data_IF_101873294769
#
_entry.id   IF_101873294769
#
_cell.length_a   1.000
_cell.length_b   1.000
_cell.length_c   1.000
_cell.angle_alpha   90.00
_cell.angle_beta   90.00
_cell.angle_gamma   90.00
#
_symmetry.space_group_name_H-M   'P 1'
#
loop_
_entity.id
_entity.type
_entity.pdbx_description
1 polymer ?
#
# COMPACT_ATOMS: atom_id res chain seq x y z
N UNK A 1 -10.21 -27.70 -12.51
CA UNK A 1 -10.02 -27.07 -11.59
C UNK A 1 -9.22 -26.93 -10.57
N UNK A 2 -8.28 -26.32 -10.44
CA UNK A 2 -7.12 -26.20 -9.39
C UNK A 2 -7.96 -26.07 -8.37
N UNK A 3 -7.99 -26.74 -7.11
CA UNK A 3 -8.98 -26.07 -5.96
C UNK A 3 -8.00 -24.86 -5.51
N UNK A 4 -8.95 -24.18 -4.83
CA UNK A 4 -8.76 -23.08 -4.10
C UNK A 4 -8.17 -23.81 -2.79
N UNK A 5 -6.73 -22.93 -2.09
CA UNK A 5 -6.29 -23.31 -1.18
C UNK A 5 -7.05 -22.74 -0.15
N UNK A 6 -6.71 -22.84 1.46
CA UNK A 6 -7.31 -23.34 2.47
C UNK A 6 -7.83 -21.60 3.09
N UNK A 7 -6.89 -20.81 2.72
CA UNK A 7 -7.08 -19.72 3.12
C UNK A 7 -6.39 -18.65 1.33
N UNK A 8 -6.91 -17.52 0.81
CA UNK A 8 -6.23 -16.67 0.11
C UNK A 8 -7.40 -15.39 0.49
N UNK A 9 -6.94 -15.04 -0.95
CA UNK A 9 -7.02 -13.08 -0.88
C UNK A 9 -7.99 -13.39 -3.07
N UNK A 10 -9.03 -12.40 -2.91
CA UNK A 10 -9.37 -12.23 -3.92
C UNK A 10 -9.08 -10.99 -4.03
N UNK A 11 -8.17 -10.47 -5.38
CA UNK A 11 -7.99 -8.89 -5.60
C UNK A 11 -8.97 -8.37 -7.13
N UNK A 12 -9.40 -7.45 -7.34
CA UNK A 12 -9.47 -6.61 -8.56
C UNK A 12 -7.97 -6.22 -9.07
N UNK A 13 -8.05 -6.06 -10.33
CA UNK A 13 -6.93 -5.25 -11.01
C UNK A 13 -6.98 -3.90 -11.09
N UNK A 14 -8.22 -3.46 -11.21
CA UNK A 14 -8.52 -2.04 -10.98
C UNK A 14 -9.18 -1.09 -10.79
N UNK A 15 -8.79 -1.36 -9.50
CA UNK A 15 -9.79 0.24 -8.36
C UNK A 15 -8.42 -0.52 -7.00
N UNK A 16 -8.93 0.41 -6.13
CA UNK A 16 -8.28 0.47 -4.45
C UNK A 16 -9.35 -0.39 -3.91
N UNK A 17 -8.99 -0.65 -2.87
CA UNK A 17 -10.01 -1.02 -1.56
C UNK A 17 -11.09 -2.64 -2.23
N UNK A 18 -10.97 -3.20 -3.74
CA UNK A 18 -11.85 -4.23 -3.81
C UNK A 18 -10.82 -5.73 -3.67
N UNK A 19 -11.09 -6.01 -2.32
CA UNK A 19 -10.11 -7.17 -1.87
C UNK A 19 -11.22 -7.88 -1.18
N UNK A 20 -11.78 -9.03 -1.17
CA UNK A 20 -12.25 -10.08 -0.55
C UNK A 20 -11.39 -10.99 0.23
N UNK A 21 -11.25 -11.19 1.59
CA UNK A 21 -10.33 -12.31 2.29
C UNK A 21 -10.95 -13.21 2.31
N UNK A 22 -10.56 -14.33 2.48
CA UNK A 22 -10.87 -15.64 2.67
C UNK A 22 -9.89 -16.04 3.41
N UNK A 23 -10.13 -16.57 5.08
CA UNK A 23 -8.74 -16.78 5.75
C UNK A 23 -9.43 -18.22 6.83
N UNK A 24 -10.33 -18.31 6.32
CA UNK A 24 -10.70 -20.01 6.15
C UNK A 24 -11.98 -20.52 5.13
N UNK A 25 -11.19 -21.27 4.48
CA UNK A 25 -12.44 -21.67 3.45
C UNK A 25 -13.27 -22.23 3.73
N UNK A 26 -13.69 -22.60 4.76
CA UNK A 26 -14.68 -23.84 5.29
C UNK A 26 -15.87 -22.71 5.70
N UNK A 27 -15.79 -21.19 5.93
CA UNK A 27 -16.26 -19.84 6.30
C UNK A 27 -16.83 -19.37 4.75
N UNK A 28 -16.36 -19.99 3.61
CA UNK A 28 -16.18 -19.23 2.34
C UNK A 28 -17.79 -18.68 2.03
N UNK A 29 -18.54 -17.49 2.14
CA UNK A 29 -19.29 -17.51 1.36
C UNK A 29 -19.57 -17.10 -0.26
N UNK A 30 -19.69 -18.18 -1.05
CA UNK A 30 -19.19 -17.99 -3.03
C UNK A 30 -20.20 -16.85 -3.23
N UNK A 31 -21.60 -16.56 -2.57
CA UNK A 31 -22.29 -16.30 -3.17
C UNK A 31 -22.71 -14.68 -2.89
N UNK A 32 -22.23 -14.09 -1.90
CA UNK A 32 -21.21 -12.90 -1.18
C UNK A 32 -19.94 -12.75 -2.03
N UNK A 33 -19.42 -13.34 -2.25
CA UNK A 33 -18.29 -13.50 -3.01
C UNK A 33 -18.54 -12.46 -4.28
N UNK A 34 -19.59 -13.43 -5.36
CA UNK A 34 -19.66 -13.39 -6.48
C UNK A 34 -20.39 -11.59 -6.20
N UNK A 35 -21.34 -11.34 -5.27
CA UNK A 35 -21.89 -10.03 -5.61
C UNK A 35 -21.32 -8.83 -5.55
N UNK A 36 -19.81 -9.49 -4.58
CA UNK A 36 -18.60 -8.39 -4.17
C UNK A 36 -17.98 -8.37 -5.67
N UNK A 37 -17.42 -9.24 -6.17
CA UNK A 37 -16.85 -9.48 -7.76
C UNK A 37 -17.67 -8.47 -8.69
N UNK A 38 -18.95 -8.86 -8.66
CA UNK A 38 -19.83 -8.42 -9.89
C UNK A 38 -19.66 -6.87 -9.30
N UNK A 39 -19.79 -6.67 -8.59
CA UNK A 39 -20.06 -4.72 -7.96
C UNK A 39 -18.65 -3.88 -8.37
N UNK A 40 -17.22 -4.92 -7.90
CA UNK A 40 -16.16 -4.04 -8.66
C UNK A 40 -15.89 -4.09 -10.19
N UNK A 41 -16.63 -5.08 -10.78
CA UNK A 41 -16.70 -5.43 -12.23
C UNK A 41 -17.40 -4.42 -13.09
N UNK A 42 -18.24 -3.81 -12.15
CA UNK A 42 -19.23 -2.93 -12.33
C UNK A 42 -18.84 -1.47 -12.44
N UNK A 43 -17.57 -1.59 -11.76
CA UNK A 43 -17.38 -0.26 -11.28
C UNK A 43 -16.13 0.39 -11.95
N UNK A 44 -16.67 1.60 -12.54
CA UNK A 44 -15.12 2.21 -13.28
C UNK A 44 -14.72 3.48 -12.06
N UNK A 45 -13.49 2.72 -11.73
CA UNK A 45 -12.61 3.94 -10.60
C UNK A 45 -11.43 4.16 -11.40
N UNK A 46 -11.43 5.80 -11.02
CA UNK A 46 -10.20 6.56 -11.23
C UNK A 46 -10.99 7.91 -11.19
N UNK A 47 -12.58 7.78 -11.76
CA UNK A 47 -13.45 8.73 -12.30
C UNK A 47 -13.37 9.79 -10.96
N UNK A 48 -13.46 9.17 -9.87
CA UNK A 48 -14.04 9.96 -8.93
C UNK A 48 -12.67 10.11 -7.85
N UNK A 49 -12.09 9.22 -8.49
CA UNK A 49 -10.80 9.12 -7.31
C UNK A 49 -9.20 10.09 -7.84
N UNK A 50 -9.76 10.75 -8.33
CA UNK A 50 -8.60 11.29 -9.21
C UNK A 50 -7.04 10.70 -9.56
N UNK A 51 -7.78 9.34 -10.05
CA UNK A 51 -6.69 8.41 -10.37
C UNK A 51 -6.81 8.24 -11.64
N UNK A 52 -7.15 8.58 -12.84
CA UNK A 52 -7.13 8.32 -14.14
C UNK A 52 -6.65 6.93 -14.65
N UNK A 53 -5.77 7.09 -14.25
CA UNK A 53 -5.03 5.83 -14.82
C UNK A 53 -5.69 4.42 -14.50
N UNK A 54 -6.60 4.03 -13.47
CA UNK A 54 -7.17 3.10 -13.40
C UNK A 54 -8.23 2.82 -14.53
N UNK A 55 -8.98 3.81 -15.22
CA UNK A 55 -9.98 3.78 -15.66
C UNK A 55 -9.36 2.80 -17.12
N UNK A 56 -8.07 2.71 -17.38
CA UNK A 56 -7.74 2.12 -19.00
C UNK A 56 -7.48 0.42 -18.54
N UNK A 57 -7.21 -0.06 -17.33
CA UNK A 57 -7.28 -1.12 -16.36
C UNK A 57 -8.13 -1.64 -16.79
N UNK A 58 -7.95 -3.50 -17.76
CA UNK A 58 -9.24 -3.92 -17.79
C UNK A 58 -10.10 -4.66 -16.18
N UNK A 59 -10.83 -4.84 -16.38
CA UNK A 59 -11.83 -5.24 -15.26
C UNK A 59 -11.17 -6.54 -15.21
N UNK A 60 -10.37 -6.90 -14.41
CA UNK A 60 -10.14 -8.35 -13.59
C UNK A 60 -10.17 -8.82 -12.56
N UNK A 61 -10.07 -9.71 -12.03
CA UNK A 61 -10.05 -10.21 -10.68
C UNK A 61 -8.74 -11.74 -10.65
N UNK A 62 -8.14 -11.56 -9.76
CA UNK A 62 -6.99 -12.68 -9.18
C UNK A 62 -7.38 -13.50 -8.13
N UNK A 63 -6.31 -14.17 -7.84
CA UNK A 63 -6.65 -15.15 -6.35
C UNK A 63 -5.04 -15.20 -5.96
N UNK A 64 -4.85 -14.76 -4.74
CA UNK A 64 -3.32 -14.87 -4.14
C UNK A 64 -3.78 -15.54 -2.76
N UNK A 65 -2.45 -16.22 -2.72
CA UNK A 65 -2.51 -17.02 -1.08
C UNK A 65 -3.10 -15.62 -0.17
N UNK A 66 -3.73 -16.09 0.61
CA UNK A 66 -3.10 -14.88 2.12
C UNK A 66 -2.55 -15.05 2.74
N UNK A 67 -1.96 -14.18 3.20
CA UNK A 67 -0.81 -13.86 4.50
C UNK A 67 -1.33 -13.75 5.37
N UNK A 68 -0.97 -15.11 6.37
CA UNK A 68 -1.37 -15.09 7.49
C UNK A 68 -0.97 -14.08 8.43
N UNK A 69 -1.37 -13.67 9.37
CA UNK A 69 -1.39 -12.35 9.92
C UNK A 69 -1.24 -11.27 9.56
N UNK A 70 -2.12 -11.17 8.40
CA UNK A 70 -2.45 -10.19 7.92
C UNK A 70 -2.89 -8.67 8.18
N UNK A 71 -3.53 -8.63 9.71
CA UNK A 71 -3.59 -7.59 10.90
C UNK A 71 -2.73 -7.18 11.45
N UNK A 72 -1.46 -7.65 11.35
CA UNK A 72 0.09 -7.65 11.94
C UNK A 72 0.90 -7.14 11.30
N UNK A 73 0.80 -7.25 9.85
CA UNK A 73 1.86 -6.54 8.64
C UNK A 73 2.34 -5.55 8.90
N UNK A 74 3.05 -4.55 8.84
CA UNK A 74 3.41 -3.48 8.46
C UNK A 74 3.78 -3.38 6.95
N UNK A 75 3.03 -2.21 6.37
CA UNK A 75 2.86 -1.96 5.26
C UNK A 75 4.19 -0.69 4.82
N UNK A 76 5.22 -1.35 3.86
CA UNK A 76 5.91 0.01 4.23
C UNK A 76 6.33 0.37 2.43
N UNK A 77 5.55 2.05 2.33
CA UNK A 77 5.46 2.62 1.33
C UNK A 77 6.83 3.56 1.02
N UNK A 78 7.71 2.86 0.00
CA UNK A 78 8.80 3.81 -0.56
C UNK A 78 8.46 4.54 -1.51
N UNK A 79 8.28 5.94 -1.15
CA UNK A 79 8.29 7.14 -1.88
C UNK A 79 9.47 6.93 -3.02
N UNK A 80 9.23 7.06 -4.27
CA UNK A 80 10.35 7.17 -4.95
C UNK A 80 10.45 8.02 -6.32
N UNK A 81 11.45 8.65 -6.48
CA UNK A 81 11.84 9.96 -6.83
C UNK A 81 12.83 9.24 -8.30
N UNK A 82 12.75 9.39 -9.64
CA UNK A 82 13.50 9.18 -10.50
C UNK A 82 14.33 8.22 -10.34
N UNK A 83 13.33 6.68 -9.80
CA UNK A 83 14.42 5.73 -9.30
C UNK A 83 14.88 5.45 -7.99
N UNK A 84 15.24 6.22 -7.09
CA UNK A 84 15.16 6.36 -5.96
C UNK A 84 14.37 6.62 -5.01
N UNK A 85 14.33 5.71 -3.74
CA UNK A 85 13.70 5.94 -2.47
C UNK A 85 14.19 7.08 -1.79
N UNK A 86 13.20 7.72 -1.42
CA UNK A 86 13.38 9.34 -0.70
C UNK A 86 13.43 8.91 0.66
N UNK A 87 11.81 8.81 1.15
CA UNK A 87 11.35 8.03 2.53
C UNK A 87 10.69 6.79 2.49
N UNK A 88 10.55 6.33 3.44
CA UNK A 88 9.38 5.01 3.75
C UNK A 88 8.23 6.04 4.39
N UNK A 89 6.76 6.09 4.54
CA UNK A 89 5.61 5.84 5.46
C UNK A 89 5.69 4.43 5.54
N UNK A 90 5.53 4.06 6.66
CA UNK A 90 4.71 3.01 7.63
C UNK A 90 3.43 3.02 8.14
N UNK A 91 2.20 1.73 7.81
CA UNK A 91 1.41 1.78 8.41
C UNK A 91 1.34 0.41 9.11
N UNK A 92 1.45 0.64 10.76
CA UNK A 92 1.46 -0.07 11.48
C UNK A 92 -0.11 -0.75 12.46
N UNK A 93 -0.32 -1.51 13.11
CA UNK A 93 -0.94 -1.55 14.14
C UNK A 93 -2.66 -1.49 13.35
N UNK A 94 -2.87 -2.00 12.28
CA UNK A 94 -3.92 -1.95 11.46
C UNK A 94 -4.62 -3.18 12.44
N UNK A 95 -5.96 -2.06 12.61
CA UNK A 95 -7.16 -2.67 13.72
C UNK A 95 -8.50 -2.13 12.55
N UNK A 96 -9.31 -3.64 12.12
CA UNK A 96 -10.52 -3.04 11.53
C UNK A 96 -11.82 -3.77 12.97
N UNK A 97 -12.32 -2.22 13.33
CA UNK A 97 -13.27 -2.38 13.90
C UNK A 97 -14.66 -2.46 13.28
N UNK A 98 -14.72 -3.57 12.51
CA UNK A 98 -16.04 -3.46 11.46
C UNK A 98 -16.17 -2.63 10.78
N UNK A 99 -17.80 -1.99 10.36
CA UNK A 99 -17.89 -0.83 9.95
C UNK A 99 -17.56 0.68 10.12
N UNK A 100 -16.30 1.16 10.92
CA UNK A 100 -15.57 1.79 11.61
C UNK A 100 -14.43 1.89 10.81
N UNK A 101 -13.94 3.34 10.77
CA UNK A 101 -12.62 3.46 9.85
C UNK A 101 -11.51 2.87 10.45
N UNK A 102 -10.56 2.09 9.82
CA UNK A 102 -9.55 1.53 10.11
C UNK A 102 -8.76 2.47 10.58
N UNK A 103 -8.10 1.81 11.82
CA UNK A 103 -6.88 2.55 12.85
C UNK A 103 -5.90 1.92 12.89
N UNK A 104 -4.87 3.02 11.85
CA UNK A 104 -3.49 2.51 11.41
C UNK A 104 -2.42 4.03 12.17
N UNK A 105 -1.61 3.26 12.44
CA UNK A 105 -0.20 4.11 12.68
C UNK A 105 0.64 4.46 11.98
N UNK A 106 0.51 5.19 11.75
CA UNK A 106 1.81 5.69 10.80
C UNK A 106 2.65 6.72 10.65
N UNK A 107 4.15 6.53 10.75
CA UNK A 107 5.55 6.67 11.09
C UNK A 107 6.45 6.96 9.72
N UNK A 108 7.08 7.97 9.74
CA UNK A 108 8.10 7.96 8.31
C UNK A 108 9.12 8.10 8.78
N UNK A 109 10.13 7.66 8.01
CA UNK A 109 11.54 7.14 8.18
C UNK A 109 12.42 7.50 6.98
N UNK A 110 13.79 7.77 7.08
CA UNK A 110 14.45 7.68 6.18
C UNK A 110 15.03 6.59 5.78
N UNK A 111 15.94 6.51 4.64
CA UNK A 111 16.53 5.26 3.77
C UNK A 111 17.60 4.50 5.16
N UNK A 112 17.94 5.11 6.06
CA UNK A 112 18.62 4.62 7.40
C UNK A 112 17.46 3.96 8.52
N UNK A 113 16.68 3.38 8.22
CA UNK A 113 15.75 4.20 9.37
C UNK A 113 15.37 5.15 10.56
N UNK A 114 16.01 6.47 10.25
CA UNK A 114 15.42 6.97 10.99
C UNK A 114 14.31 7.80 11.30
N UNK A 115 13.48 8.16 12.31
CA UNK A 115 12.50 8.77 12.01
C UNK A 115 12.75 10.51 11.73
N UNK A 116 11.89 10.68 10.80
CA UNK A 116 11.78 11.90 10.35
C UNK A 116 10.57 12.96 10.72
N UNK A 117 10.43 13.45 12.19
CA UNK A 117 8.89 13.61 12.49
C UNK A 117 8.67 14.70 12.41
N UNK A 118 10.16 15.76 11.92
CA UNK A 118 9.95 17.42 11.43
C UNK A 118 9.74 17.41 9.89
N UNK A 119 9.30 16.55 9.08
CA UNK A 119 8.83 16.62 7.65
C UNK A 119 7.08 16.48 8.06
N UNK A 120 6.55 15.59 9.11
CA UNK A 120 5.05 15.38 9.59
C UNK A 120 4.46 16.99 9.88
N UNK A 121 3.12 17.13 9.17
CA UNK A 121 2.26 18.21 9.48
C UNK A 121 1.30 17.49 10.65
N UNK A 122 0.42 18.86 11.40
CA UNK A 122 -0.63 18.17 12.05
C UNK A 122 -1.53 17.56 11.84
N UNK A 123 -1.70 17.48 9.69
CA UNK A 123 -2.94 16.71 9.19
C UNK A 123 -2.62 14.99 9.38
N UNK A 124 -1.59 15.01 9.72
CA UNK A 124 -1.04 13.37 10.45
C UNK A 124 -2.38 12.95 11.23
N UNK A 125 -3.05 12.11 10.82
CA UNK A 125 -3.97 11.27 11.70
C UNK A 125 -3.42 10.25 11.88
N UNK A 126 -3.37 9.78 13.48
CA UNK A 126 -3.08 8.95 13.89
C UNK A 126 -1.14 8.41 13.96
N UNK A 127 -0.07 9.46 14.13
CA UNK A 127 0.97 9.23 13.93
C UNK A 127 1.74 8.58 15.03
N UNK A 128 2.36 7.86 15.05
CA UNK A 128 3.16 7.09 15.75
C UNK A 128 4.50 7.33 16.41
N UNK A 129 4.89 7.11 17.05
CA UNK A 129 6.08 7.97 17.86
C UNK A 129 7.75 7.52 17.46
N UNK A 130 7.85 6.86 16.36
CA UNK A 130 8.94 6.27 15.51
C UNK A 130 9.56 5.32 16.12
N UNK A 131 9.27 4.42 16.92
CA UNK A 131 9.60 3.19 17.64
C UNK A 131 9.59 1.96 17.16
N UNK A 132 8.66 2.10 16.05
CA UNK A 132 8.65 0.80 15.20
C UNK A 132 9.73 0.30 14.73
N UNK A 133 10.30 -1.03 15.01
CA UNK A 133 11.48 -1.36 14.91
C UNK A 133 12.21 -2.07 13.53
N UNK A 134 13.25 -1.76 12.85
CA UNK A 134 13.77 -1.52 11.73
C UNK A 134 13.65 -3.13 11.12
N UNK A 135 12.75 -2.93 9.62
CA UNK A 135 12.78 -4.55 8.96
C UNK A 135 14.20 -4.77 9.33
N UNK A 136 14.09 -6.35 9.16
CA UNK A 136 15.50 -7.47 9.18
C UNK A 136 15.82 -7.16 7.41
N UNK A 137 14.93 -7.27 6.36
CA UNK A 137 15.14 -7.08 5.11
C UNK A 137 15.07 -5.63 4.54
N UNK A 138 15.73 -4.51 5.74
CA UNK A 138 15.38 -3.18 4.70
C UNK A 138 16.34 -2.58 3.42
N UNK A 139 17.42 -3.45 3.75
CA UNK A 139 18.79 -2.98 2.52
C UNK A 139 17.49 -4.07 1.18
N UNK A 140 17.06 -5.26 1.54
CA UNK A 140 16.65 -6.08 0.35
C UNK A 140 15.23 -5.16 -0.40
N UNK A 141 14.56 -4.30 1.00
CA UNK A 141 13.15 -3.66 0.61
C UNK A 141 13.67 -2.41 -0.34
N UNK A 142 14.58 -1.39 -0.13
CA UNK A 142 15.81 -0.36 -0.71
C UNK A 142 15.89 -1.27 -2.26
N UNK A 143 16.70 -2.66 -2.49
CA UNK A 143 16.87 -2.62 -3.85
C UNK A 143 15.68 -2.82 -4.41
N UNK A 144 14.34 -3.79 -3.71
CA UNK A 144 13.49 -4.48 -4.48
C UNK A 144 12.69 -2.41 -5.28
N UNK A 145 12.86 -1.66 -4.51
CA UNK A 145 12.46 -0.31 -4.61
C UNK A 145 12.67 0.27 -5.47
N UNK A 146 14.51 0.28 -5.88
CA UNK A 146 14.65 0.98 -6.56
C UNK A 146 15.03 0.24 -8.44
N UNK A 147 14.83 -1.20 -8.08
CA UNK A 147 14.77 -1.96 -9.29
C UNK A 147 12.96 -1.81 -9.95
N UNK A 148 11.85 -1.25 -8.98
CA UNK A 148 10.64 -1.43 -9.18
C UNK A 148 10.10 0.10 -10.06
N UNK A 149 11.01 1.02 -9.30
CA UNK A 149 10.75 2.91 -9.23
C UNK A 149 11.82 3.39 -10.77
N UNK A 150 12.56 2.61 -10.90
CA UNK A 150 13.86 2.92 -12.08
C UNK A 150 13.36 3.57 -13.33
N UNK A 151 12.28 3.40 -13.79
CA UNK A 151 11.52 3.55 -14.88
C UNK A 151 10.80 4.78 -14.91
N UNK A 152 10.31 5.15 -13.46
CA UNK A 152 9.56 6.28 -13.33
C UNK A 152 9.96 7.63 -12.51
N UNK A 153 9.54 8.71 -13.13
CA UNK A 153 9.62 9.94 -12.81
C UNK A 153 8.86 10.16 -10.99
N UNK A 154 8.31 9.13 -10.60
CA UNK A 154 7.49 8.99 -9.39
C UNK A 154 6.55 7.94 -9.15
N UNK A 155 6.82 7.24 -8.35
CA UNK A 155 5.84 6.04 -7.43
C UNK A 155 6.66 5.53 -6.40
N UNK A 156 5.38 5.05 -5.84
CA UNK A 156 4.96 4.52 -4.62
C UNK A 156 5.10 3.34 -4.21
N UNK A 157 6.23 2.51 -4.04
CA UNK A 157 6.26 0.66 -3.72
C UNK A 157 6.40 0.51 -2.53
N UNK A 158 5.29 -0.16 -2.53
CA UNK A 158 4.37 -1.02 -1.11
C UNK A 158 5.01 -2.50 -1.09
N UNK A 159 5.54 -2.38 -0.02
CA UNK A 159 6.20 -3.83 0.23
C UNK A 159 5.74 -4.20 2.06
N UNK A 160 5.77 -5.78 2.07
CA UNK A 160 5.55 -6.11 3.36
C UNK A 160 6.91 -6.76 3.93
N UNK A 161 6.86 -7.22 4.79
CA UNK A 161 8.45 -8.48 5.42
C UNK A 161 7.02 -9.49 6.20
N UNK A 162 7.59 -10.82 6.26
CA UNK A 162 6.68 -11.60 6.93
C UNK A 162 7.56 -13.02 6.70
N UNK A 163 8.01 -13.40 7.88
CA UNK A 163 8.98 -14.67 8.30
C UNK A 163 10.12 -14.21 7.53
N UNK A 164 10.63 -13.52 7.67
CA UNK A 164 12.09 -12.67 7.13
C UNK A 164 12.25 -12.88 5.39
N UNK A 165 11.04 -13.13 4.64
CA UNK A 165 10.88 -12.58 3.32
C UNK A 165 9.97 -11.40 2.75
N UNK A 166 10.27 -10.60 1.68
CA UNK A 166 9.79 -9.46 1.30
C UNK A 166 8.55 -9.71 0.74
N UNK A 167 7.56 -9.11 0.24
CA UNK A 167 6.31 -9.38 -0.33
C UNK A 167 6.55 -7.92 -1.51
N UNK A 168 5.76 -8.17 -2.21
CA UNK A 168 5.14 -7.09 -3.30
C UNK A 168 3.59 -7.17 -2.49
N UNK A 169 3.58 -5.79 -2.23
CA UNK A 169 2.07 -4.98 -2.30
C UNK A 169 1.52 -4.59 -3.65
N UNK A 170 2.16 -3.21 -3.99
CA UNK A 170 1.41 -2.62 -5.08
C UNK A 170 3.03 -1.77 -5.75
N UNK A 171 2.66 -0.95 -6.75
CA UNK A 171 2.96 0.19 -6.87
C UNK A 171 1.57 0.99 -7.30
N UNK A 172 1.97 2.56 -6.92
CA UNK A 172 0.95 3.77 -6.66
C UNK A 172 1.19 4.99 -7.25
N UNK A 173 0.67 4.85 -8.34
CA UNK A 173 1.31 6.47 -8.99
C UNK A 173 0.99 7.45 -8.83
N UNK A 174 -0.58 7.57 -8.17
CA UNK A 174 -0.72 8.87 -7.38
C UNK A 174 -1.47 8.57 -6.20
N UNK A 175 -0.50 8.61 -5.15
CA UNK A 175 -1.03 8.57 -3.92
C UNK A 175 -1.63 9.38 -3.08
N UNK A 176 -2.38 8.98 -2.06
CA UNK A 176 -3.60 10.06 -1.38
C UNK A 176 -3.60 11.28 -2.86
N UNK A 177 -4.33 10.85 -3.99
CA UNK A 177 -4.18 11.67 -4.66
C UNK A 177 -3.58 12.73 -5.34
N UNK A 178 -1.90 12.20 -5.33
CA UNK A 178 -1.26 13.41 -4.97
C UNK A 178 -1.61 14.57 -3.76
N UNK A 179 -2.18 14.40 -3.16
CA UNK A 179 -2.03 15.71 -2.06
C UNK A 179 -1.76 14.75 -0.87
N UNK A 180 -0.91 15.01 -0.06
CA UNK A 180 0.17 14.83 0.86
C UNK A 180 -0.17 15.62 2.22
N UNK A 181 -1.22 15.64 2.70
CA UNK A 181 -1.87 16.54 3.97
C UNK A 181 -1.13 16.42 5.31
N UNK A 182 -0.14 15.05 5.00
CA UNK A 182 0.68 14.39 6.46
C UNK A 182 2.18 15.22 6.09
N UNK A 183 1.95 16.18 5.35
CA UNK A 183 3.89 16.74 5.07
C UNK A 183 3.44 17.67 4.87
N UNK A 184 5.07 18.47 5.80
CA UNK A 184 5.14 19.51 5.52
C UNK A 184 4.98 20.07 4.45
N UNK A 185 4.80 21.18 3.72
CA UNK A 185 4.62 21.97 2.64
C UNK A 185 6.45 22.26 1.66
N UNK A 186 6.80 22.39 2.65
CA UNK A 186 8.16 23.19 2.46
C UNK A 186 9.04 21.69 2.38
N UNK A 187 8.75 20.43 2.72
CA UNK A 187 9.23 19.40 2.45
C UNK A 187 8.69 18.88 0.88
N UNK A 188 7.98 19.02 0.66
CA UNK A 188 6.79 18.64 -0.33
C UNK A 188 7.43 19.43 -1.42
N UNK A 189 7.84 20.48 -0.97
CA UNK A 189 8.38 21.25 -2.05
C UNK A 189 10.08 20.76 -2.91
N UNK A 190 11.04 20.59 -1.53
CA UNK A 190 11.75 19.81 -1.78
C UNK A 190 12.14 18.89 -2.58
N UNK A 191 10.72 17.92 -2.02
CA UNK A 191 11.03 16.64 -2.53
C UNK A 191 10.26 17.15 -4.40
N UNK A 192 9.50 17.97 -4.60
CA UNK A 192 9.13 18.28 -6.16
C UNK A 192 10.38 18.85 -6.81
N UNK A 193 11.26 19.40 -6.21
CA UNK A 193 12.93 20.23 -6.64
C UNK A 193 13.37 19.19 -7.61
N UNK A 194 13.33 17.69 -6.70
CA UNK A 194 14.12 16.62 -7.50
C UNK A 194 13.20 16.17 -8.23
N UNK A 195 12.08 15.78 -8.35
CA UNK A 195 11.39 15.38 -9.62
C UNK A 195 12.79 16.16 -11.22
N UNK A 196 12.75 15.15 -11.74
CA UNK A 196 13.35 15.47 -13.79
C UNK A 196 11.60 15.06 -14.31
N UNK A 197 10.88 16.30 -14.99
CA UNK A 197 10.64 16.66 -15.65
C UNK A 197 10.69 16.68 -17.12
#
# INVERSE_FOLDING_TARGET
MTELPDSFAIKATHGCKMNYLVPDKSKFDSEKCKKEIQRWMDTTYGTYSMEPHYIEIPHRFYIEKYLEKADQLVDYKFHCLNGEPQFVLTCSNRKSNGDKAMQVTLDLFDMDWKPIPEIVSSGLEHPGNGELPKPENLDEMIRIAKILSKDFKFVRVDLYELERKVYFGELTFSPAHCVFPYLLDKFDLEMGKLLQI
#
